data_IF_056691238433
#
_entry.id   IF_056691238433
#
_cell.length_a   1.000
_cell.length_b   1.000
_cell.length_c   1.000
_cell.angle_alpha   90.00
_cell.angle_beta   90.00
_cell.angle_gamma   90.00
#
_symmetry.space_group_name_H-M   'P 1'
#
loop_
_entity.id
_entity.type
_entity.pdbx_description
1 polymer ?
#
# COMPACT_ATOMS: atom_id res chain seq x y z
N UNK A 1 9.89 -0.45 23.88
CA UNK A 1 8.82 0.34 23.99
C UNK A 1 7.91 -0.19 23.18
N UNK A 2 8.58 -0.77 21.88
CA UNK A 2 7.67 -1.49 20.48
C UNK A 2 7.41 -2.77 20.88
N UNK A 3 8.15 -3.53 21.73
CA UNK A 3 7.77 -5.26 21.90
C UNK A 3 7.23 -5.30 22.98
N UNK A 4 6.59 -4.29 23.62
CA UNK A 4 4.90 -4.65 24.89
C UNK A 4 3.99 -4.23 24.14
N UNK A 5 4.13 -3.82 22.60
CA UNK A 5 2.75 -4.31 21.80
C UNK A 5 2.04 -5.60 22.12
N UNK A 6 0.74 -5.38 21.86
CA UNK A 6 0.37 -6.87 21.97
C UNK A 6 0.08 -7.30 20.81
N UNK A 7 0.31 -6.42 19.51
CA UNK A 7 -0.16 -6.64 18.00
C UNK A 7 1.53 -6.94 17.47
N UNK A 8 1.44 -7.93 16.51
CA UNK A 8 1.81 -7.96 15.56
C UNK A 8 2.62 -6.82 14.62
N UNK A 9 3.71 -6.59 14.90
CA UNK A 9 4.65 -5.14 14.14
C UNK A 9 5.60 -5.34 12.97
N UNK A 10 5.27 -5.28 11.69
CA UNK A 10 6.40 -4.89 10.42
C UNK A 10 6.50 -3.98 9.71
N UNK A 11 7.96 -3.79 9.91
CA UNK A 11 8.51 -2.91 9.10
C UNK A 11 8.78 -2.90 7.59
N UNK A 12 7.95 -2.16 6.70
CA UNK A 12 8.68 -2.47 4.70
C UNK A 12 9.55 -1.51 4.74
N UNK A 13 10.24 -1.69 3.61
CA UNK A 13 10.72 -0.70 2.53
C UNK A 13 9.79 -0.44 1.47
N UNK A 14 10.10 0.78 0.31
CA UNK A 14 9.43 0.80 -0.79
C UNK A 14 8.75 -0.20 -1.24
N UNK A 15 10.06 -0.86 -1.21
CA UNK A 15 9.58 -2.68 -2.18
C UNK A 15 9.05 -3.32 -1.38
N UNK A 16 8.67 -3.39 -0.19
CA UNK A 16 7.75 -4.33 0.50
C UNK A 16 8.68 -5.22 0.95
N UNK A 17 10.37 -5.47 1.12
CA UNK A 17 11.33 -6.20 2.08
C UNK A 17 10.91 -5.72 3.79
N UNK A 18 10.75 -6.34 4.37
CA UNK A 18 10.44 -6.36 6.03
C UNK A 18 11.82 -6.10 6.21
N UNK A 19 11.78 -4.91 6.82
CA UNK A 19 13.40 -4.57 7.51
C UNK A 19 13.43 -4.05 9.02
N UNK A 20 11.75 -4.51 9.54
CA UNK A 20 11.81 -4.79 11.26
C UNK A 20 10.49 -5.94 10.93
N UNK A 21 11.06 -6.65 12.22
CA UNK A 21 9.70 -7.10 13.09
C UNK A 21 9.77 -6.74 14.88
N UNK A 22 8.98 -6.99 15.45
CA UNK A 22 8.83 -7.28 16.77
C UNK A 22 8.83 -8.68 17.02
N UNK A 23 9.14 -9.56 18.36
CA UNK A 23 8.87 -10.37 19.09
C UNK A 23 7.66 -11.33 18.84
N UNK A 24 6.50 -9.96 18.69
CA UNK A 24 4.72 -10.99 18.65
C UNK A 24 4.76 -11.32 17.36
N UNK A 25 5.44 -11.02 16.26
CA UNK A 25 5.22 -10.89 14.89
C UNK A 25 6.13 -12.18 14.70
N UNK A 26 7.19 -12.82 15.27
CA UNK A 26 7.61 -13.79 15.41
C UNK A 26 7.12 -15.01 15.57
N UNK A 27 6.39 -14.40 17.20
CA UNK A 27 5.45 -16.20 17.45
C UNK A 27 3.98 -16.01 16.13
N UNK A 28 3.91 -14.95 15.81
CA UNK A 28 2.52 -14.77 15.68
C UNK A 28 2.68 -15.87 13.94
N UNK A 29 3.88 -15.14 13.14
CA UNK A 29 4.33 -16.30 11.56
C UNK A 29 4.63 -17.60 12.08
N UNK A 30 5.37 -17.50 13.19
CA UNK A 30 6.39 -18.77 13.38
C UNK A 30 7.55 -18.75 12.57
N UNK A 31 7.93 -17.87 12.52
CA UNK A 31 9.40 -17.63 11.57
C UNK A 31 10.37 -16.82 12.50
N UNK A 32 11.58 -16.95 12.51
CA UNK A 32 12.45 -16.23 12.95
C UNK A 32 12.90 -14.60 12.20
N UNK A 33 13.07 -13.84 12.88
CA UNK A 33 13.26 -12.68 12.35
C UNK A 33 14.80 -12.86 10.98
N UNK A 34 15.64 -13.51 11.32
CA UNK A 34 16.78 -13.92 10.39
C UNK A 34 15.88 -14.47 8.90
N UNK A 35 15.25 -14.63 8.94
CA UNK A 35 14.08 -15.78 8.11
C UNK A 35 13.25 -14.40 7.14
N UNK A 36 12.57 -13.62 8.09
CA UNK A 36 11.95 -12.80 7.80
C UNK A 36 12.17 -11.52 7.10
N UNK A 37 13.47 -10.85 7.53
CA UNK A 37 14.35 -9.76 7.40
C UNK A 37 14.90 -9.99 5.86
N UNK A 38 14.33 -9.46 4.89
CA UNK A 38 14.64 -9.06 3.07
C UNK A 38 13.83 -9.60 2.89
N UNK A 39 12.99 -10.23 3.18
CA UNK A 39 11.54 -10.79 2.35
C UNK A 39 10.61 -10.07 1.91
N UNK A 40 9.78 -10.29 0.66
CA UNK A 40 8.76 -9.32 0.65
C UNK A 40 7.93 -9.76 1.97
N UNK A 41 6.44 -9.21 2.02
CA UNK A 41 5.85 -9.26 2.72
C UNK A 41 4.61 -10.04 2.23
N UNK A 42 4.67 -9.96 1.35
CA UNK A 42 3.44 -11.20 0.37
C UNK A 42 3.63 -12.58 0.66
N UNK A 43 5.06 -12.97 1.55
CA UNK A 43 5.65 -14.52 0.75
C UNK A 43 4.65 -15.02 2.14
N UNK A 44 4.21 -14.21 3.23
CA UNK A 44 3.24 -14.16 4.86
C UNK A 44 2.02 -14.20 4.18
N UNK A 45 1.50 -13.92 2.92
CA UNK A 45 0.19 -13.86 2.76
C UNK A 45 -0.41 -14.95 2.21
N UNK A 46 -1.29 -15.45 1.90
CA UNK A 46 -2.21 -16.35 1.39
C UNK A 46 -1.87 -16.39 0.05
N UNK A 47 -1.76 -17.63 -1.09
CA UNK A 47 -1.79 -17.27 -2.26
C UNK A 47 -2.57 -16.20 -3.05
N UNK A 48 -3.90 -16.28 -2.60
CA UNK A 48 -5.01 -15.60 -3.27
C UNK A 48 -4.46 -14.55 -3.05
N UNK A 49 -4.23 -13.79 -2.12
CA UNK A 49 -3.56 -12.22 -1.88
C UNK A 49 -2.73 -11.37 -2.64
N UNK A 50 -1.16 -12.59 -2.49
CA UNK A 50 -0.31 -11.98 -2.91
C UNK A 50 -0.10 -11.20 -3.67
N UNK A 51 -0.99 -11.20 -5.38
CA UNK A 51 -1.48 -10.75 -6.52
C UNK A 51 -1.94 -9.51 -6.47
N UNK A 52 -2.71 -8.97 -5.81
CA UNK A 52 -3.13 -7.83 -5.49
C UNK A 52 -2.76 -6.84 -4.45
N UNK A 53 -2.05 -7.65 -3.73
CA UNK A 53 -1.21 -6.89 -2.16
C UNK A 53 -0.11 -5.54 -2.58
N UNK A 54 0.48 -5.87 -3.61
CA UNK A 54 1.33 -4.87 -3.84
C UNK A 54 0.72 -3.68 -4.06
N UNK A 55 -0.53 -3.10 -4.70
CA UNK A 55 -1.23 -2.19 -5.35
C UNK A 55 -1.79 -1.68 -3.99
N UNK A 56 -2.16 -2.52 -3.12
CA UNK A 56 -3.04 -1.54 -2.10
C UNK A 56 -1.80 -1.16 -0.95
N UNK A 57 -0.56 -1.48 -1.11
CA UNK A 57 0.64 -0.82 -0.67
C UNK A 57 0.96 0.35 -1.10
N UNK A 58 0.81 0.26 -2.74
CA UNK A 58 1.40 1.40 -3.77
C UNK A 58 0.53 2.75 -2.90
N UNK A 59 -1.00 2.22 -3.35
CA UNK A 59 -2.16 3.07 -2.43
C UNK A 59 -1.61 3.74 -1.61
N UNK A 60 -1.37 2.81 -0.17
CA UNK A 60 -0.99 3.30 1.17
C UNK A 60 -0.03 4.34 0.92
N UNK A 61 0.90 4.49 0.31
CA UNK A 61 2.31 4.82 0.16
C UNK A 61 1.97 6.25 -0.48
N UNK A 62 0.72 6.05 -1.68
CA UNK A 62 0.24 7.33 -2.23
C UNK A 62 -0.17 8.01 -1.80
N UNK A 63 -1.29 7.59 -0.83
CA UNK A 63 -2.16 8.32 0.41
C UNK A 63 -0.87 8.68 1.95
N UNK A 64 0.01 8.26 1.72
CA UNK A 64 0.85 8.97 2.71
C UNK A 64 1.67 10.06 2.32
N UNK A 65 2.23 9.94 1.12
CA UNK A 65 2.67 11.01 0.63
C UNK A 65 1.88 12.26 0.34
N UNK A 66 0.98 12.09 -0.61
CA UNK A 66 -0.57 12.94 -0.29
C UNK A 66 -1.26 12.98 0.76
N UNK A 67 -0.42 13.17 2.19
CA UNK A 67 -1.68 14.34 3.27
C UNK A 67 -2.90 14.18 3.12
N UNK A 68 -3.04 12.87 3.55
CA UNK A 68 -4.94 12.60 3.48
C UNK A 68 -5.91 13.81 2.93
N UNK A 69 -6.02 14.57 2.25
CA UNK A 69 -7.03 15.93 2.16
C UNK A 69 -6.91 16.36 0.95
N UNK A 70 -5.73 16.30 0.09
CA UNK A 70 -6.19 16.68 -1.10
C UNK A 70 -6.96 16.68 -1.92
N UNK A 71 -8.30 15.57 -2.03
CA UNK A 71 -8.91 15.56 -3.26
C UNK A 71 -10.54 14.30 -1.95
N UNK A 72 -10.72 15.17 -0.91
CA UNK A 72 -12.27 14.52 -0.53
C UNK A 72 -13.45 15.61 -1.21
N UNK A 73 -12.96 17.25 -1.63
CA UNK A 73 -13.99 17.76 -2.43
C UNK A 73 -12.94 18.13 -3.90
N UNK A 74 -14.25 17.60 -4.91
CA UNK A 74 -13.90 18.04 -6.25
C UNK A 74 -13.09 17.01 -7.16
N UNK A 75 -13.53 15.90 -7.14
CA UNK A 75 -13.71 15.10 -8.65
C UNK A 75 -14.88 15.32 -8.83
N UNK A 76 -15.67 16.12 -9.24
CA UNK A 76 -16.43 15.53 -10.31
C UNK A 76 -16.12 16.31 -12.03
N UNK A 77 -16.38 15.07 -12.45
CA UNK A 77 -16.44 14.65 -14.02
C UNK A 77 -16.13 16.00 -14.64
N UNK A 78 -15.06 16.36 -15.00
CA UNK A 78 -15.03 16.52 -16.59
C UNK A 78 -14.35 16.13 -17.48
N UNK A 79 -14.79 14.93 -17.82
CA UNK A 79 -14.38 14.59 -19.57
C UNK A 79 -15.76 14.45 -20.16
N UNK A 80 -16.34 15.78 -20.34
CA UNK A 80 -17.03 15.99 -21.61
C UNK A 80 -17.75 17.67 -21.64
N UNK A 81 -16.64 17.97 -22.99
CA UNK A 81 -16.77 19.02 -23.66
C UNK A 81 -15.25 19.11 -24.23
N UNK A 82 -14.98 18.41 -25.10
CA UNK A 82 -14.22 18.75 -26.06
C UNK A 82 -14.70 17.37 -27.42
N UNK A 83 -15.90 17.98 -28.16
CA UNK A 83 -16.45 18.03 -29.60
C UNK A 83 -18.04 18.65 -29.65
N UNK A 84 -17.76 20.28 -30.17
CA UNK A 84 -18.76 20.35 -30.79
C UNK A 84 -18.15 21.88 -31.30
N UNK A 85 -17.39 22.28 -31.96
CA UNK A 85 -17.00 23.61 -32.30
C UNK A 85 -16.14 23.30 -34.09
N UNK A 86 -16.17 22.43 -34.22
CA UNK A 86 -15.81 22.39 -35.82
C UNK A 86 -16.64 22.23 -36.64
N UNK A 87 -17.84 23.25 -37.27
CA UNK A 87 -18.43 22.72 -38.45
C UNK A 87 -19.62 23.65 -38.15
N UNK A 88 -19.79 24.97 -38.88
CA UNK A 88 -20.51 25.46 -40.04
C UNK A 88 -19.80 27.34 -40.35
N UNK A 89 -18.93 26.83 -40.91
CA UNK A 89 -18.43 28.08 -42.18
C UNK A 89 -19.27 27.74 -42.78
N UNK A 90 -20.94 28.49 -43.55
CA UNK A 90 -21.30 28.44 -44.97
C UNK A 90 -22.55 30.23 -44.71
#
# INVERSE_FOLDING_TARGET
MVESVPNAILLLNRDGKIVYINNQAEKLFGYDRTELIGQVVEELLPHRYRKNHPSFRDSFFFLQKFGRWAQVGNFSDSKKTERSFQSKSA
#
